data_IF_969522676166
#
_entry.id   IF_969522676166
#
_cell.length_a   1.000
_cell.length_b   1.000
_cell.length_c   1.000
_cell.angle_alpha   90.00
_cell.angle_beta   90.00
_cell.angle_gamma   90.00
#
_symmetry.space_group_name_H-M   'P 1'
#
loop_
_entity.id
_entity.type
_entity.pdbx_description
1 polymer ?
#
# COMPACT_ATOMS: atom_id res chain seq x y z
N UNK A 1 -36.02 35.71 3.59
CA UNK A 1 -35.05 35.44 4.74
C UNK A 1 -34.29 34.04 4.41
N UNK A 2 -33.03 34.55 4.43
CA UNK A 2 -31.82 34.06 4.05
C UNK A 2 -31.28 33.38 5.37
N UNK A 3 -31.39 31.80 5.24
CA UNK A 3 -30.64 30.73 6.36
C UNK A 3 -29.34 30.94 6.28
N UNK A 4 -28.45 31.86 7.54
CA UNK A 4 -27.22 31.99 7.49
C UNK A 4 -26.76 30.69 7.78
N UNK A 5 -25.78 30.14 6.63
CA UNK A 5 -24.94 28.84 6.97
C UNK A 5 -23.85 29.21 7.90
N UNK A 6 -24.02 28.89 8.91
CA UNK A 6 -22.94 28.44 9.93
C UNK A 6 -21.70 27.59 9.33
N UNK A 7 -20.66 28.36 9.48
CA UNK A 7 -19.48 28.14 9.16
C UNK A 7 -19.04 26.85 10.54
N UNK A 8 -19.39 25.85 9.96
CA UNK A 8 -18.77 24.43 11.35
C UNK A 8 -17.27 24.65 11.04
N UNK A 9 -16.75 25.59 12.23
CA UNK A 9 -15.51 25.30 12.15
C UNK A 9 -14.95 24.06 12.64
N UNK A 10 -13.49 23.61 11.67
CA UNK A 10 -13.31 22.55 11.68
C UNK A 10 -12.28 22.36 13.20
N UNK A 11 -12.44 21.07 13.85
CA UNK A 11 -11.85 20.83 15.02
C UNK A 11 -10.33 21.35 14.64
N UNK A 12 -9.63 21.41 15.66
CA UNK A 12 -8.19 22.08 15.38
C UNK A 12 -7.65 20.92 15.18
N UNK A 13 -6.66 20.38 14.30
CA UNK A 13 -5.87 19.50 13.73
C UNK A 13 -5.28 18.88 15.16
N UNK A 14 -4.73 17.84 14.70
CA UNK A 14 -3.98 16.49 16.20
C UNK A 14 -2.77 17.57 16.45
N UNK A 15 -2.48 17.72 17.62
CA UNK A 15 -1.77 17.75 18.83
C UNK A 15 -0.35 18.33 17.92
N UNK A 16 0.62 19.03 17.49
CA UNK A 16 1.90 19.27 17.24
C UNK A 16 3.07 18.50 17.83
N UNK A 17 3.96 17.65 17.42
CA UNK A 17 5.04 17.06 18.46
C UNK A 17 5.39 17.67 19.13
N UNK A 18 5.80 19.51 18.91
CA UNK A 18 5.81 20.24 19.58
C UNK A 18 5.04 20.91 20.70
N UNK A 19 4.20 20.71 20.82
CA UNK A 19 3.06 21.17 21.48
C UNK A 19 3.91 20.92 23.26
N UNK A 20 3.51 22.33 23.71
CA UNK A 20 4.09 22.57 25.36
C UNK A 20 3.17 22.07 26.33
N UNK A 21 1.98 21.82 25.98
CA UNK A 21 1.35 21.16 26.87
C UNK A 21 1.22 19.17 27.15
N UNK A 22 2.17 19.14 26.02
CA UNK A 22 2.34 17.47 25.98
C UNK A 22 3.66 16.80 27.40
N UNK A 23 2.36 15.84 27.92
CA UNK A 23 4.01 15.43 28.75
C UNK A 23 5.41 14.82 27.65
N UNK A 24 6.56 15.16 28.45
CA UNK A 24 8.07 15.00 28.11
C UNK A 24 8.17 13.48 27.55
N UNK A 25 7.62 12.32 28.45
CA UNK A 25 7.67 11.03 28.22
C UNK A 25 6.70 11.04 26.60
N UNK A 26 5.51 11.62 26.44
CA UNK A 26 4.96 11.80 25.69
C UNK A 26 5.84 11.92 24.09
N UNK A 27 6.03 13.02 24.58
CA UNK A 27 7.11 13.70 23.42
C UNK A 27 8.17 13.15 23.05
N UNK A 28 9.04 11.80 23.52
CA UNK A 28 9.90 11.42 23.84
C UNK A 28 9.61 10.09 22.99
N UNK A 29 8.41 9.61 23.36
CA UNK A 29 7.81 8.16 22.73
C UNK A 29 7.64 8.53 21.19
N UNK A 30 6.81 9.94 20.97
CA UNK A 30 6.83 9.95 19.65
C UNK A 30 7.82 10.42 18.92
N UNK A 31 9.21 10.62 19.29
CA UNK A 31 10.31 11.10 18.46
C UNK A 31 11.07 9.77 18.51
N UNK A 32 11.05 9.03 19.24
CA UNK A 32 11.22 7.62 18.85
C UNK A 32 10.31 6.77 17.86
N UNK A 33 9.63 6.80 17.82
CA UNK A 33 8.51 6.24 16.99
C UNK A 33 8.63 6.91 15.62
N UNK A 34 9.56 8.21 15.43
CA UNK A 34 9.99 8.71 14.36
C UNK A 34 11.05 7.39 13.64
N UNK A 35 11.39 6.95 14.44
CA UNK A 35 13.07 6.53 14.24
C UNK A 35 12.65 5.12 13.76
N UNK A 36 11.69 4.39 14.08
CA UNK A 36 11.07 3.04 13.51
C UNK A 36 11.07 2.75 12.16
N UNK A 37 11.53 2.27 11.69
CA UNK A 37 10.79 2.18 9.92
C UNK A 37 11.03 0.62 9.82
N UNK A 38 9.58 0.36 10.09
CA UNK A 38 8.85 -1.07 9.79
C UNK A 38 7.97 -0.75 8.60
N UNK A 39 7.91 -1.61 7.75
CA UNK A 39 7.13 -2.15 6.60
C UNK A 39 5.67 -1.22 7.08
N UNK A 40 4.82 -1.36 8.07
CA UNK A 40 3.96 -1.40 8.41
C UNK A 40 4.03 -0.43 9.61
N UNK A 41 3.96 0.69 10.11
CA UNK A 41 3.58 1.45 11.49
C UNK A 41 2.59 2.02 12.68
N UNK A 42 2.24 1.57 12.73
CA UNK A 42 1.19 2.71 13.68
C UNK A 42 2.00 4.02 14.16
N UNK A 43 0.85 4.96 13.69
CA UNK A 43 1.32 6.32 14.22
C UNK A 43 0.44 6.96 15.48
N UNK A 44 1.12 6.52 16.55
CA UNK A 44 0.11 7.10 17.86
C UNK A 44 -0.04 8.92 17.37
N UNK A 45 0.45 9.50 17.13
CA UNK A 45 0.40 11.34 17.29
C UNK A 45 -0.80 11.51 16.38
N UNK A 46 -1.31 11.09 15.26
CA UNK A 46 -2.14 10.88 14.02
C UNK A 46 -3.96 9.45 14.61
N UNK A 47 -3.19 8.84 15.09
CA UNK A 47 -3.88 7.46 15.21
C UNK A 47 -4.27 7.26 14.32
N UNK A 48 -3.27 6.62 12.97
CA UNK A 48 -3.62 6.04 11.74
C UNK A 48 -2.17 5.01 11.81
N UNK A 49 -2.30 4.12 10.74
CA UNK A 49 -1.49 2.97 10.37
C UNK A 49 -1.10 3.38 9.14
N UNK A 50 0.59 3.67 9.16
CA UNK A 50 1.14 3.70 7.87
C UNK A 50 1.59 2.81 7.43
N UNK A 51 1.54 2.34 5.72
CA UNK A 51 1.95 1.51 5.03
C UNK A 51 3.19 1.65 4.76
N UNK A 52 4.26 1.77 4.34
CA UNK A 52 5.37 1.78 3.63
C UNK A 52 6.08 1.32 2.49
N UNK A 53 5.50 -0.17 2.27
CA UNK A 53 6.28 -1.16 1.74
C UNK A 53 6.82 -0.90 -0.23
N UNK A 54 5.75 0.34 -0.22
CA UNK A 54 5.24 0.23 -1.62
C UNK A 54 6.21 1.71 -2.11
N UNK A 55 6.80 1.04 -3.41
CA UNK A 55 7.90 2.20 -4.22
C UNK A 55 6.63 3.15 -4.94
N UNK A 56 7.48 4.52 -5.25
CA UNK A 56 6.54 5.24 -6.32
C UNK A 56 5.88 4.56 -7.27
N UNK A 57 4.50 5.00 -7.63
CA UNK A 57 4.49 4.14 -8.65
C UNK A 57 4.76 5.19 -9.56
N UNK A 58 4.12 4.76 -11.41
CA UNK A 58 4.15 5.63 -12.48
C UNK A 58 3.04 6.14 -12.09
N UNK A 59 2.65 7.64 -12.84
CA UNK A 59 2.10 8.60 -12.65
C UNK A 59 0.30 8.42 -13.21
N UNK A 60 0.38 7.46 -14.11
CA UNK A 60 -0.92 6.97 -14.74
C UNK A 60 -1.27 5.95 -13.87
N UNK A 61 -0.42 5.58 -12.56
CA UNK A 61 -0.81 4.09 -11.76
C UNK A 61 -1.11 4.98 -10.48
N UNK A 62 -0.68 6.34 -9.96
CA UNK A 62 -0.27 6.72 -9.09
C UNK A 62 -1.09 6.75 -7.26
N UNK A 63 -2.28 5.81 -7.92
CA UNK A 63 -3.37 5.74 -7.19
C UNK A 63 -3.49 4.49 -6.58
N UNK A 64 -2.95 3.72 -7.23
CA UNK A 64 -2.92 1.99 -7.11
C UNK A 64 -2.58 1.28 -5.67
N UNK A 65 -1.39 1.72 -5.52
CA UNK A 65 -1.01 1.53 -3.97
C UNK A 65 -1.51 1.53 -2.85
N UNK A 66 -2.05 3.65 -2.87
CA UNK A 66 -3.00 3.97 -2.22
C UNK A 66 -4.29 3.63 -1.88
N UNK A 67 -4.82 2.90 -3.00
CA UNK A 67 -6.24 2.55 -3.17
C UNK A 67 -6.05 0.95 -2.30
N UNK A 68 -4.73 0.04 -2.61
CA UNK A 68 -4.68 -1.36 -1.93
C UNK A 68 -4.78 -1.38 -0.67
N UNK A 69 -3.51 0.09 0.10
CA UNK A 69 -3.60 0.30 1.36
C UNK A 69 -5.10 0.53 2.20
N UNK A 70 -6.17 1.17 1.59
CA UNK A 70 -7.15 0.93 2.23
C UNK A 70 -8.32 -0.04 2.10
N UNK A 71 -7.82 -0.74 0.69
CA UNK A 71 -8.25 -1.93 0.51
C UNK A 71 -8.30 -2.99 1.51
N UNK A 72 -6.90 -3.06 2.17
CA UNK A 72 -6.44 -4.18 2.76
C UNK A 72 -6.95 -4.11 4.19
N UNK A 73 -7.18 -2.84 4.59
CA UNK A 73 -8.19 -2.48 5.91
C UNK A 73 -9.30 -3.17 5.77
N UNK A 74 -10.17 -2.69 4.76
CA UNK A 74 -11.25 -2.88 4.32
C UNK A 74 -12.07 -4.19 4.22
N UNK A 75 -10.93 -5.22 3.50
CA UNK A 75 -10.77 -6.84 3.76
C UNK A 75 -10.05 -7.65 4.82
N UNK A 76 -9.56 -6.86 5.69
CA UNK A 76 -8.91 -7.47 6.66
C UNK A 76 -9.64 -8.87 7.80
N UNK A 77 -10.83 -8.44 7.93
CA UNK A 77 -10.97 -10.15 8.63
C UNK A 77 -11.39 -11.18 7.28
N UNK A 78 -11.57 -10.91 6.04
CA UNK A 78 -11.35 -11.84 5.35
C UNK A 78 -10.32 -12.12 4.82
N UNK A 79 -8.78 -11.39 4.88
CA UNK A 79 -7.51 -11.57 4.90
C UNK A 79 -7.15 -12.76 5.55
N UNK A 80 -7.18 -11.80 6.45
CA UNK A 80 -7.04 -12.47 8.12
C UNK A 80 -7.45 -14.84 8.07
N UNK A 81 -8.90 -14.23 7.78
CA UNK A 81 -9.34 -15.48 8.01
C UNK A 81 -8.50 -16.66 6.74
N UNK A 82 -8.34 -16.24 5.91
CA UNK A 82 -8.33 -16.49 4.86
C UNK A 82 -6.17 -16.92 4.78
N UNK A 83 -5.41 -15.87 5.30
CA UNK A 83 -3.95 -16.16 5.99
C UNK A 83 -3.82 -17.22 6.87
N UNK A 84 -4.72 -17.43 7.84
CA UNK A 84 -5.04 -18.72 8.97
C UNK A 84 -5.23 -20.08 8.28
N UNK A 85 -6.37 -19.66 7.48
CA UNK A 85 -6.84 -21.04 6.50
C UNK A 85 -5.64 -21.69 5.40
N UNK A 86 -4.94 -20.69 5.28
CA UNK A 86 -3.80 -20.93 4.23
C UNK A 86 -2.61 -21.35 4.69
N UNK A 87 -1.47 -20.64 6.03
CA UNK A 87 -0.80 -21.13 6.62
C UNK A 87 -0.19 -21.18 7.70
N UNK A 88 -1.64 -21.20 8.81
CA UNK A 88 -1.72 -21.43 9.68
C UNK A 88 -0.70 -20.53 10.70
N UNK A 89 0.05 -21.50 11.89
CA UNK A 89 1.33 -21.02 12.55
C UNK A 89 2.40 -20.45 11.79
N UNK A 90 2.39 -20.93 10.33
CA UNK A 90 3.58 -20.76 9.52
C UNK A 90 3.28 -19.29 8.91
N UNK A 91 2.02 -18.93 8.96
CA UNK A 91 2.05 -17.74 8.23
C UNK A 91 2.87 -16.61 7.81
N UNK A 92 3.80 -15.99 9.05
CA UNK A 92 5.05 -15.57 9.16
C UNK A 92 5.63 -15.89 8.26
N UNK A 93 6.18 -16.83 8.39
CA UNK A 93 7.77 -17.17 7.89
C UNK A 93 7.38 -17.66 6.36
N UNK A 94 5.96 -17.70 5.47
CA UNK A 94 5.95 -18.12 4.37
C UNK A 94 5.91 -16.47 3.70
N UNK A 95 4.79 -15.50 4.47
CA UNK A 95 4.63 -14.64 4.02
C UNK A 95 5.83 -13.67 3.90
N UNK A 96 6.84 -13.91 4.53
CA UNK A 96 8.29 -13.45 4.69
C UNK A 96 9.34 -14.23 3.65
N UNK A 97 9.04 -15.09 3.25
CA UNK A 97 9.76 -16.01 2.32
C UNK A 97 9.16 -15.63 1.05
N UNK A 98 8.00 -15.43 0.90
CA UNK A 98 7.23 -14.70 -0.53
C UNK A 98 8.02 -13.43 -0.84
N UNK A 99 7.67 -12.36 0.46
CA UNK A 99 8.28 -11.27 0.49
C UNK A 99 9.70 -11.23 -0.49
N UNK A 100 10.56 -12.30 0.41
CA UNK A 100 12.15 -11.95 -0.29
C UNK A 100 11.95 -12.62 -1.93
N UNK A 101 11.11 -13.30 -1.99
CA UNK A 101 11.11 -13.92 -3.29
C UNK A 101 10.98 -12.70 -4.50
N UNK A 102 9.97 -11.82 -4.37
CA UNK A 102 9.55 -10.99 -4.97
C UNK A 102 9.99 -9.45 -5.15
N UNK A 103 10.64 -9.27 -3.99
CA UNK A 103 11.87 -8.45 -3.60
C UNK A 103 13.11 -8.55 -4.57
N UNK A 104 13.43 -9.83 -4.81
CA UNK A 104 14.85 -10.32 -5.66
C UNK A 104 14.26 -10.37 -7.18
N UNK A 105 13.28 -11.08 -7.52
CA UNK A 105 13.11 -11.66 -8.85
C UNK A 105 11.38 -11.24 -9.20
N UNK A 106 10.77 -9.88 -8.67
CA UNK A 106 9.55 -9.58 -9.15
C UNK A 106 8.64 -10.05 -9.13
N UNK A 107 7.64 -9.84 -10.58
CA UNK A 107 6.29 -10.97 -10.52
C UNK A 107 6.91 -12.24 -11.27
N UNK A 108 7.81 -12.30 -12.35
CA UNK A 108 8.13 -12.99 -13.50
C UNK A 108 7.97 -14.71 -12.93
N UNK A 109 8.74 -14.64 -11.92
CA UNK A 109 8.99 -15.88 -11.22
C UNK A 109 8.40 -16.63 -10.28
N UNK A 110 7.12 -15.92 -10.25
CA UNK A 110 5.97 -16.20 -9.06
C UNK A 110 5.49 -18.10 -9.58
N UNK A 111 5.52 -18.97 -8.47
CA UNK A 111 5.13 -20.59 -8.53
C UNK A 111 3.20 -19.73 -8.99
N UNK A 112 2.31 -20.51 -9.64
CA UNK A 112 1.14 -20.98 -9.73
C UNK A 112 0.33 -20.67 -8.42
N UNK A 113 0.86 -21.08 -6.86
CA UNK A 113 0.47 -21.10 -6.03
C UNK A 113 0.27 -19.54 -5.77
N UNK A 114 1.86 -18.76 -5.87
CA UNK A 114 1.74 -17.77 -5.56
C UNK A 114 0.88 -16.49 -6.00
N UNK A 115 0.99 -17.12 -7.60
CA UNK A 115 0.14 -15.84 -8.15
C UNK A 115 -1.66 -16.22 -7.82
N UNK A 116 -2.33 -17.30 -7.49
CA UNK A 116 -3.50 -17.52 -7.05
C UNK A 116 -3.53 -16.38 -5.62
N UNK A 117 -2.72 -17.07 -5.01
CA UNK A 117 -2.43 -16.26 -3.81
C UNK A 117 -3.17 -14.77 -3.63
N UNK A 118 -2.25 -13.68 -4.93
CA UNK A 118 -2.52 -12.39 -4.86
C UNK A 118 -3.38 -12.33 -5.77
N UNK A 119 -3.82 -13.11 -6.84
CA UNK A 119 -5.54 -13.05 -7.20
C UNK A 119 -6.86 -13.05 -6.41
N UNK A 120 -6.19 -14.27 -5.48
CA UNK A 120 -7.64 -13.90 -4.31
C UNK A 120 -7.08 -12.73 -2.80
N UNK A 121 -6.15 -12.33 -2.94
CA UNK A 121 -6.33 -10.86 -1.67
C UNK A 121 -6.28 -10.17 -2.66
N UNK A 122 -6.25 -9.59 -4.28
CA UNK A 122 -6.76 -8.85 -5.11
C UNK A 122 -8.14 -8.70 -5.00
N UNK A 123 -8.63 -10.05 -5.28
CA UNK A 123 -10.54 -9.99 -5.10
C UNK A 123 -10.89 -9.26 -4.00
N UNK A 124 -10.51 -9.86 -2.84
CA UNK A 124 -10.83 -10.21 -1.31
C UNK A 124 -10.63 -7.98 -0.93
N UNK A 125 -9.64 -7.87 -1.74
CA UNK A 125 -9.78 -6.32 -1.62
C UNK A 125 -10.50 -5.14 -2.17
N UNK A 126 -10.65 -6.08 -3.73
CA UNK A 126 -12.08 -5.62 -5.09
C UNK A 126 -12.94 -5.12 -3.83
N UNK A 127 -13.46 -6.26 -3.37
CA UNK A 127 -14.99 -6.34 -2.43
C UNK A 127 -15.21 -5.58 -1.14
N UNK A 128 -13.73 -5.40 -0.34
CA UNK A 128 -13.49 -4.62 0.36
C UNK A 128 -14.01 -3.22 0.21
N UNK A 129 -13.30 -2.89 -0.82
CA UNK A 129 -13.81 -1.30 -1.68
C UNK A 129 -15.04 -1.13 -1.78
N UNK A 130 -15.89 -2.34 -2.74
CA UNK A 130 -16.95 -1.83 -3.22
C UNK A 130 -17.90 -1.80 -2.30
N UNK A 131 -17.72 -2.43 -1.22
CA UNK A 131 -18.67 -2.67 0.19
C UNK A 131 -18.83 -1.13 0.22
N UNK A 132 -18.05 -0.14 0.29
CA UNK A 132 -17.49 1.33 0.84
C UNK A 132 -18.92 2.10 -0.15
N UNK A 133 -18.90 1.63 -1.13
CA UNK A 133 -19.56 2.25 -2.42
C UNK A 133 -19.17 3.78 -3.23
N UNK A 134 -18.15 3.98 -3.12
CA UNK A 134 -16.99 4.72 -3.52
C UNK A 134 -16.59 4.83 -5.06
N UNK A 135 -16.77 3.80 -5.64
CA UNK A 135 -16.13 3.03 -6.88
C UNK A 135 -14.40 3.47 -7.26
N UNK A 136 -13.69 2.68 -5.77
CA UNK A 136 -12.01 3.46 -5.63
C UNK A 136 -11.75 1.61 -6.26
N UNK A 137 -12.53 0.25 -6.26
CA UNK A 137 -12.05 -0.59 -6.65
C UNK A 137 -11.50 -0.46 -7.97
N UNK A 138 -12.19 0.30 -8.87
CA UNK A 138 -11.46 0.15 -10.22
C UNK A 138 -9.90 1.01 -10.24
N UNK A 139 -9.46 1.58 -9.18
CA UNK A 139 -8.10 2.17 -8.73
C UNK A 139 -7.34 0.57 -8.69
N UNK A 140 -7.73 -0.53 -8.77
CA UNK A 140 -6.78 -1.76 -8.42
C UNK A 140 -6.68 -2.50 -9.92
N UNK A 141 -7.37 -1.85 -11.08
CA UNK A 141 -7.15 -2.69 -11.68
C UNK A 141 -5.65 -2.18 -12.66
N UNK A 142 -4.37 -1.34 -11.83
CA UNK A 142 -3.44 -1.76 -12.85
C UNK A 142 -2.87 -3.15 -12.23
N UNK A 143 -2.88 -3.35 -10.82
CA UNK A 143 -2.20 -4.30 -10.17
C UNK A 143 -2.84 -5.57 -10.87
N UNK A 144 -4.14 -5.71 -10.86
CA UNK A 144 -4.52 -7.02 -11.87
C UNK A 144 -3.96 -7.23 -12.81
N UNK A 145 -3.65 -5.82 -13.66
CA UNK A 145 -2.69 -5.95 -15.09
C UNK A 145 -1.52 -6.20 -14.79
N UNK A 146 -0.79 -5.94 -13.99
CA UNK A 146 0.31 -6.37 -13.89
C UNK A 146 0.42 -7.86 -12.94
N UNK A 147 -0.35 -8.63 -12.65
CA UNK A 147 -0.29 -9.70 -12.38
C UNK A 147 -0.71 -10.67 -13.02
N UNK A 148 -1.64 -10.60 -14.31
CA UNK A 148 -1.39 -11.11 -15.39
C UNK A 148 -0.64 -11.06 -16.20
N UNK A 149 0.09 -10.04 -16.55
CA UNK A 149 1.60 -9.95 -17.39
C UNK A 149 3.00 -10.50 -16.49
N UNK A 150 2.50 -10.71 -15.45
CA UNK A 150 3.62 -11.62 -14.54
C UNK A 150 4.89 -10.42 -14.40
N UNK A 151 4.51 -8.56 -14.61
CA UNK A 151 5.41 -7.99 -14.58
C UNK A 151 5.09 -6.55 -14.04
N UNK A 152 6.53 -5.97 -12.98
CA UNK A 152 5.93 -4.95 -12.28
C UNK A 152 6.67 -3.57 -12.93
N UNK A 153 6.57 -2.64 -12.21
CA UNK A 153 7.02 -1.19 -13.14
C UNK A 153 8.79 -0.84 -13.12
N UNK A 154 9.24 -1.84 -12.09
CA UNK A 154 11.10 -2.33 -12.02
C UNK A 154 11.62 -3.45 -13.21
N UNK A 155 10.71 -4.10 -13.98
CA UNK A 155 10.57 -4.88 -14.70
C UNK A 155 10.87 -4.41 -15.89
N UNK A 156 9.53 -3.70 -16.23
CA UNK A 156 9.57 -2.77 -17.33
C UNK A 156 10.84 -1.58 -17.61
N UNK A 157 11.07 -1.28 -16.56
CA UNK A 157 12.44 -0.02 -16.74
C UNK A 157 13.28 -0.57 -17.07
N UNK A 158 13.93 -1.90 -16.61
CA UNK A 158 15.21 -2.76 -16.59
C UNK A 158 15.14 -3.35 -18.52
N UNK A 159 14.23 -3.62 -18.84
CA UNK A 159 13.97 -3.72 -20.11
C UNK A 159 13.19 -2.72 -21.10
N UNK A 160 13.51 -1.58 -20.16
CA UNK A 160 13.80 -0.45 -21.43
C UNK A 160 14.87 0.13 -21.17
N UNK A 161 15.86 -0.28 -20.47
CA UNK A 161 17.34 -0.18 -20.62
C UNK A 161 18.20 -0.76 -21.15
N UNK A 162 17.75 -2.46 -20.86
CA UNK A 162 18.31 -3.37 -21.77
C UNK A 162 18.09 -3.20 -23.40
N UNK A 163 17.36 -2.57 -23.90
CA UNK A 163 16.47 -2.45 -25.36
C UNK A 163 17.63 -0.85 -25.61
N UNK A 164 17.74 -0.05 -25.54
CA UNK A 164 18.30 1.33 -25.98
C UNK A 164 19.30 1.78 -24.64
N UNK A 165 19.47 1.34 -23.75
CA UNK A 165 20.35 1.65 -22.52
C UNK A 165 19.89 2.61 -22.10
N UNK A 166 20.78 4.21 -21.58
CA UNK A 166 20.10 4.95 -20.43
C UNK A 166 19.07 5.61 -21.29
N UNK A 167 18.91 5.91 -22.62
CA UNK A 167 18.10 6.80 -23.49
C UNK A 167 16.67 6.12 -23.49
N UNK A 168 16.58 4.63 -23.63
CA UNK A 168 15.55 3.89 -23.17
C UNK A 168 14.37 4.12 -21.51
N UNK A 169 15.16 4.17 -21.00
CA UNK A 169 15.21 4.11 -19.45
C UNK A 169 14.80 5.73 -19.16
N UNK A 170 14.86 6.84 -19.64
CA UNK A 170 14.88 8.35 -19.63
C UNK A 170 13.16 8.25 -20.37
N UNK A 171 13.00 7.58 -21.74
CA UNK A 171 11.91 7.70 -22.41
C UNK A 171 11.00 7.30 -21.78
N UNK A 172 11.54 5.65 -21.09
CA UNK A 172 10.31 4.85 -20.26
C UNK A 172 9.64 5.92 -18.94
N UNK A 173 10.53 7.12 -18.80
CA UNK A 173 10.00 7.42 -17.21
C UNK A 173 9.85 9.21 -17.92
N UNK A 174 9.25 9.31 -18.65
CA UNK A 174 8.71 10.62 -19.20
C UNK A 174 7.33 10.01 -19.90
N UNK A 175 7.19 8.61 -20.03
CA UNK A 175 5.75 8.56 -21.00
C UNK A 175 4.92 7.62 -19.47
N UNK A 176 5.20 7.84 -18.59
CA UNK A 176 4.78 6.97 -17.74
C UNK A 176 3.32 7.54 -16.65
#
# INVERSE_FOLDING_TARGET
>A
MAAGVQQREHPEGPPSIDDPSRHPAMTSFLVHEHYIWNSGRPRSQHGTLELRSACQQPWAERHAANALSVALVCAAPELLAMLESRFGEGCWQAMHALHGQVMTSGLQNLGEADVDLFQVVLALCHDGLARRGRGEEALLQPLLTRLERKQNPAQAAVEAFDSKGIQGLLAHAQCG
#
